data_IF_019330997396
#
_entry.id   IF_019330997396
#
_cell.length_a   1.000
_cell.length_b   1.000
_cell.length_c   1.000
_cell.angle_alpha   90.00
_cell.angle_beta   90.00
_cell.angle_gamma   90.00
#
_symmetry.space_group_name_H-M   'P 1'
#
loop_
_entity.id
_entity.type
_entity.pdbx_description
1 polymer ?
#
# COMPACT_ATOMS: atom_id res chain seq x y z
N UNK A 1 50.34 7.90 -9.39
CA UNK A 1 49.37 8.38 -8.51
C UNK A 1 47.77 8.82 -9.02
N UNK A 2 47.95 9.54 -9.64
CA UNK A 2 46.32 10.31 -10.62
C UNK A 2 45.93 8.80 -11.37
N UNK A 3 46.59 7.95 -12.05
CA UNK A 3 45.83 6.72 -12.71
C UNK A 3 45.30 5.71 -11.27
N UNK A 4 45.45 5.87 -10.38
CA UNK A 4 45.43 4.82 -9.24
C UNK A 4 44.12 4.92 -8.68
N UNK A 5 44.03 6.40 -8.88
CA UNK A 5 42.67 7.27 -7.80
C UNK A 5 41.69 7.20 -9.16
N UNK A 6 41.49 7.16 -10.74
CA UNK A 6 41.05 7.12 -11.47
C UNK A 6 40.20 5.74 -11.36
N UNK A 7 41.59 4.44 -11.40
CA UNK A 7 40.70 3.22 -11.13
C UNK A 7 40.03 2.51 -10.04
N UNK A 8 40.19 3.56 -8.84
CA UNK A 8 39.66 3.50 -7.72
C UNK A 8 38.10 3.87 -7.73
N UNK A 9 37.95 5.03 -7.93
CA UNK A 9 36.28 6.32 -8.31
C UNK A 9 35.88 5.45 -9.46
N UNK A 10 36.15 4.10 -10.63
CA UNK A 10 35.44 3.50 -11.53
C UNK A 10 35.27 2.24 -10.77
N UNK A 11 36.14 1.83 -10.28
CA UNK A 11 35.73 0.46 -9.07
C UNK A 11 34.58 0.54 -7.87
N UNK A 12 34.50 2.15 -7.55
CA UNK A 12 33.79 2.25 -6.62
C UNK A 12 32.35 2.43 -7.25
N UNK A 13 32.15 3.07 -8.24
CA UNK A 13 30.65 3.04 -9.26
C UNK A 13 30.27 2.25 -10.28
N UNK A 14 31.48 1.17 -9.89
CA UNK A 14 30.88 -0.76 -10.57
C UNK A 14 29.86 -1.20 -9.16
N UNK A 15 30.35 -1.17 -7.99
CA UNK A 15 29.83 -1.67 -7.00
C UNK A 15 29.00 -1.44 -5.69
N UNK A 16 28.23 0.00 -6.39
CA UNK A 16 27.40 0.46 -6.19
C UNK A 16 25.79 0.10 -6.73
N UNK A 17 25.83 -1.24 -6.60
CA UNK A 17 24.83 -1.87 -6.67
C UNK A 17 23.63 -1.45 -6.01
N UNK A 18 22.42 -0.65 -6.35
CA UNK A 18 21.49 -0.01 -6.03
C UNK A 18 20.66 -0.84 -5.10
N UNK A 19 20.79 -1.25 -3.79
CA UNK A 19 20.11 -2.04 -3.68
C UNK A 19 18.38 -2.20 -3.76
N UNK A 20 18.56 -3.16 -4.62
CA UNK A 20 16.68 -2.84 -5.40
C UNK A 20 16.09 -3.35 -4.54
N UNK A 21 15.37 -3.55 -3.74
CA UNK A 21 14.58 -4.31 -2.60
C UNK A 21 13.18 -4.95 -3.78
N UNK A 22 13.33 -5.78 -4.36
CA UNK A 22 12.18 -6.70 -4.60
C UNK A 22 11.42 -6.80 -3.74
N UNK A 23 9.65 -6.04 -4.20
CA UNK A 23 8.80 -5.89 -3.65
C UNK A 23 8.34 -7.51 -3.63
N UNK A 24 8.04 -8.60 -2.96
CA UNK A 24 7.99 -9.39 -2.66
C UNK A 24 6.30 -9.62 -2.52
N UNK A 25 5.69 -11.29 -2.70
CA UNK A 25 4.17 -10.88 -2.86
C UNK A 25 3.68 -10.85 -1.24
N UNK A 26 2.70 -10.14 -1.69
CA UNK A 26 1.60 -9.63 -0.34
C UNK A 26 1.58 -11.02 0.72
N UNK A 27 1.67 -10.37 2.02
CA UNK A 27 1.55 -11.52 3.00
C UNK A 27 0.18 -12.10 3.18
N UNK A 28 -0.46 -10.88 3.12
CA UNK A 28 -2.21 -11.27 2.91
C UNK A 28 -2.69 -10.59 1.78
N UNK A 29 -3.04 -11.54 0.54
CA UNK A 29 -3.57 -11.15 -0.80
C UNK A 29 -5.27 -10.53 -0.59
N UNK A 30 -5.82 -11.25 0.12
CA UNK A 30 -7.64 -11.30 0.48
C UNK A 30 -7.59 -10.26 1.39
N UNK A 31 -8.09 -9.02 0.99
CA UNK A 31 -8.51 -8.14 2.22
C UNK A 31 -9.99 -7.44 2.01
N UNK A 32 -10.48 -7.30 3.33
CA UNK A 32 -11.82 -6.38 3.33
C UNK A 32 -12.12 -5.13 4.03
N UNK A 33 -11.96 -4.01 3.02
CA UNK A 33 -11.87 -2.71 3.26
C UNK A 33 -13.31 -1.94 3.81
N UNK A 34 -13.16 -0.82 4.58
CA UNK A 34 -14.78 -0.51 4.81
C UNK A 34 -14.60 0.82 4.43
N UNK A 35 -15.77 1.78 4.10
CA UNK A 35 -16.12 2.69 3.66
C UNK A 35 -17.15 3.72 3.69
N UNK A 36 -17.44 5.33 4.04
CA UNK A 36 -19.06 5.63 4.25
C UNK A 36 -19.36 5.99 2.90
N UNK A 37 -20.38 6.62 2.68
CA UNK A 37 -20.77 6.73 1.41
C UNK A 37 -21.32 8.17 1.26
N UNK A 38 -19.60 8.66 1.48
CA UNK A 38 -18.90 10.19 0.64
C UNK A 38 -18.42 10.13 -0.12
N UNK A 39 -17.85 11.03 -0.75
CA UNK A 39 -17.22 11.57 -2.51
C UNK A 39 -15.61 11.32 -1.89
N UNK A 40 -15.46 11.42 -0.72
CA UNK A 40 -13.84 11.13 -0.48
C UNK A 40 -13.30 9.80 -0.45
N UNK A 41 -14.06 8.65 -1.00
CA UNK A 41 -14.04 7.37 -0.93
C UNK A 41 -13.41 6.87 -1.87
N UNK A 42 -13.90 7.83 -3.08
CA UNK A 42 -13.88 7.80 -4.82
C UNK A 42 -11.86 7.14 -5.24
N UNK A 43 -11.16 7.71 -4.57
CA UNK A 43 -9.81 6.80 -4.62
C UNK A 43 -9.95 5.19 -4.37
N UNK A 44 -10.82 4.65 -3.34
CA UNK A 44 -11.22 3.15 -2.94
C UNK A 44 -11.90 2.57 -3.60
N UNK A 45 -13.26 3.33 -4.59
CA UNK A 45 -14.31 2.60 -5.53
C UNK A 45 -13.19 2.74 -6.64
N UNK A 46 -12.31 3.39 -7.22
CA UNK A 46 -11.19 3.84 -8.57
C UNK A 46 -10.52 3.08 -8.80
N UNK A 47 -9.75 2.41 -7.60
CA UNK A 47 -8.60 1.38 -7.43
C UNK A 47 -9.45 0.08 -7.28
N UNK A 48 -10.79 -0.25 -7.21
CA UNK A 48 -11.26 -1.50 -7.01
C UNK A 48 -11.80 -1.48 -8.54
N UNK A 49 -12.43 -0.57 -9.01
CA UNK A 49 -13.18 -0.61 -10.59
C UNK A 49 -12.09 -0.58 -11.49
N UNK A 50 -11.21 -0.33 -11.50
CA UNK A 50 -10.14 0.11 -12.53
C UNK A 50 -8.92 -0.98 -12.19
N UNK A 51 -8.87 -1.87 -11.16
CA UNK A 51 -8.51 -3.09 -10.85
C UNK A 51 -6.87 -2.73 -10.66
N UNK A 52 -6.97 -1.74 -9.85
CA UNK A 52 -5.41 -1.33 -9.15
C UNK A 52 -4.78 -2.15 -8.36
N UNK A 53 -6.03 -3.16 -7.48
CA UNK A 53 -6.00 -3.77 -6.65
C UNK A 53 -4.98 -4.68 -6.80
N UNK A 54 -5.82 -5.63 -7.77
CA UNK A 54 -5.60 -6.51 -8.66
C UNK A 54 -4.11 -6.17 -9.10
N UNK A 55 -3.32 -5.45 -9.96
CA UNK A 55 -2.19 -5.06 -10.02
C UNK A 55 -0.80 -5.17 -8.85
N UNK A 56 -0.99 -4.96 -8.07
CA UNK A 56 -0.90 -5.35 -6.69
C UNK A 56 -1.07 -6.51 -5.95
N UNK A 57 -1.32 -7.31 -6.50
CA UNK A 57 -1.85 -9.20 -6.32
C UNK A 57 -2.86 -8.58 -4.90
N UNK A 58 -3.76 -7.95 -4.44
CA UNK A 58 -4.55 -7.76 -3.48
C UNK A 58 -6.28 -8.37 -4.22
N UNK A 59 -6.42 -8.61 -3.56
CA UNK A 59 -8.56 -9.20 -3.95
C UNK A 59 -9.07 -8.88 -2.79
N UNK A 60 -9.69 -7.39 -3.37
CA UNK A 60 -10.33 -6.75 -2.25
C UNK A 60 -11.73 -7.09 -2.28
N UNK A 61 -12.34 -6.60 -1.05
CA UNK A 61 -13.76 -6.48 -0.78
C UNK A 61 -14.24 -5.54 -0.36
N UNK A 62 -14.65 -4.13 -1.34
CA UNK A 62 -15.29 -3.17 -0.74
C UNK A 62 -16.61 -3.24 0.41
N UNK A 63 -16.71 -2.72 1.64
CA UNK A 63 -17.45 -2.98 2.11
C UNK A 63 -18.10 -1.48 3.10
N UNK A 64 -19.44 -1.00 2.48
CA UNK A 64 -20.01 0.25 3.02
C UNK A 64 -20.90 0.31 4.67
N UNK A 65 -20.26 1.01 5.54
CA UNK A 65 -20.58 1.16 6.69
C UNK A 65 -21.48 2.47 7.20
N UNK A 66 -22.36 1.95 8.05
CA UNK A 66 -23.38 3.06 8.64
C UNK A 66 -23.21 4.11 9.27
N UNK A 67 -21.71 4.07 10.00
CA UNK A 67 -21.23 5.10 10.25
C UNK A 67 -19.95 5.47 10.94
N UNK A 68 -19.20 6.28 11.49
CA UNK A 68 -17.90 6.32 11.87
C UNK A 68 -17.53 5.05 12.53
N UNK A 69 -18.23 5.54 14.14
CA UNK A 69 -18.06 4.67 15.07
C UNK A 69 -18.18 3.06 14.65
N UNK A 70 -19.37 2.78 13.91
CA UNK A 70 -19.24 1.41 13.62
C UNK A 70 -17.75 0.85 12.73
N UNK A 71 -17.84 2.10 11.62
CA UNK A 71 -16.38 1.46 10.92
C UNK A 71 -15.37 1.27 12.06
N UNK A 72 -14.75 1.91 13.11
CA UNK A 72 -13.38 1.95 13.54
C UNK A 72 -13.94 0.93 14.28
N UNK A 73 -14.80 0.90 15.60
CA UNK A 73 -14.58 -0.76 15.72
C UNK A 73 -14.67 -2.07 14.96
N UNK A 74 -15.23 -1.98 13.47
CA UNK A 74 -15.08 -3.45 13.06
C UNK A 74 -13.65 -3.54 12.60
N UNK A 75 -12.40 -1.82 12.26
CA UNK A 75 -11.45 -2.12 11.95
C UNK A 75 -10.39 -2.66 13.17
N UNK A 76 -10.49 -1.90 14.86
CA UNK A 76 -10.40 -2.30 15.90
C UNK A 76 -10.28 -4.00 15.98
N UNK A 77 -11.65 -4.57 15.50
CA UNK A 77 -12.26 -6.00 15.90
C UNK A 77 -11.48 -6.91 14.70
N UNK A 78 -10.64 -6.28 13.84
CA UNK A 78 -10.28 -7.11 12.78
C UNK A 78 -11.63 -7.82 11.33
N UNK A 79 -12.88 -6.97 11.94
CA UNK A 79 -13.83 -7.45 11.18
C UNK A 79 -13.69 -7.02 9.71
N UNK A 80 -12.67 -5.81 9.19
CA UNK A 80 -12.54 -5.04 8.17
C UNK A 80 -11.14 -4.87 8.48
N UNK A 81 -10.17 -5.20 7.30
CA UNK A 81 -8.65 -4.95 7.57
C UNK A 81 -7.87 -4.10 7.10
N UNK A 82 -8.97 -2.63 7.01
CA UNK A 82 -8.97 -1.35 6.97
C UNK A 82 -10.19 -1.06 6.43
N UNK A 83 -9.97 0.98 6.42
CA UNK A 83 -11.18 1.56 5.66
C UNK A 83 -10.45 3.00 5.29
N UNK A 84 -11.41 3.73 4.55
CA UNK A 84 -11.35 4.84 4.72
C UNK A 84 -11.45 5.87 5.60
N UNK A 85 -11.11 6.41 6.63
CA UNK A 85 -11.35 6.77 7.29
C UNK A 85 -10.73 8.52 7.81
N UNK A 86 -11.60 8.86 9.11
CA UNK A 86 -11.15 10.46 9.66
C UNK A 86 -10.13 10.47 9.82
N UNK A 87 -9.26 11.89 9.96
CA UNK A 87 -8.17 11.90 10.37
C UNK A 87 -7.97 11.90 11.81
N UNK A 88 -7.14 11.27 12.77
CA UNK A 88 -7.00 10.77 14.13
C UNK A 88 -7.80 9.84 14.61
N UNK A 89 -8.58 8.73 13.26
CA UNK A 89 -9.04 7.16 13.84
C UNK A 89 -7.87 7.06 12.97
N UNK A 90 -7.63 5.15 13.25
CA UNK A 90 -5.82 5.06 13.67
C UNK A 90 -4.81 5.56 12.52
#
# INVERSE_FOLDING_TARGET
>A
MFRTLLTALLLWTLNTGLAQAEIGPPEKPDLRLGFIKLTDMAPLAVAWEQGFFMDEGLFVEIEAQANWKVLLDRVITGELDGAHMLAGQP
#
